data_IF_422099325110
#
_entry.id   IF_422099325110
#
_cell.length_a   1.000
_cell.length_b   1.000
_cell.length_c   1.000
_cell.angle_alpha   90.00
_cell.angle_beta   90.00
_cell.angle_gamma   90.00
#
_symmetry.space_group_name_H-M   'P 1'
#
loop_
_entity.id
_entity.type
_entity.pdbx_description
1 polymer ?
#
# COMPACT_ATOMS: atom_id res chain seq x y z
N UNK A 1 2.56 -39.43 0.26
CA UNK A 1 2.72 -38.37 -0.70
C UNK A 1 2.93 -37.03 0.55
N UNK A 2 4.17 -36.92 0.92
CA UNK A 2 4.07 -35.65 1.91
C UNK A 2 3.80 -34.56 1.08
N UNK A 3 2.12 -33.70 1.41
CA UNK A 3 2.36 -32.25 0.86
C UNK A 3 3.33 -31.33 1.13
N UNK A 4 4.05 -31.06 0.34
CA UNK A 4 5.30 -29.68 1.07
C UNK A 4 4.37 -28.59 0.37
N UNK A 5 3.97 -28.04 1.85
CA UNK A 5 2.98 -26.89 1.89
C UNK A 5 3.85 -25.93 1.44
N UNK A 6 3.80 -24.70 -0.02
CA UNK A 6 4.64 -24.25 -0.21
C UNK A 6 3.95 -22.64 0.80
N UNK A 7 4.92 -22.55 1.35
CA UNK A 7 4.69 -21.42 2.08
C UNK A 7 4.06 -20.01 1.33
N UNK A 8 3.22 -19.31 2.03
CA UNK A 8 2.68 -18.43 1.29
C UNK A 8 2.82 -17.03 0.94
N UNK A 9 2.89 -16.19 -0.13
CA UNK A 9 3.88 -15.35 -0.31
C UNK A 9 2.60 -14.24 -0.28
N UNK A 10 2.99 -13.33 0.89
CA UNK A 10 1.84 -11.97 1.18
C UNK A 10 2.48 -11.05 1.06
N UNK A 11 1.87 -10.38 -0.12
CA UNK A 11 2.19 -8.80 -0.44
C UNK A 11 1.51 -7.83 0.81
N UNK A 12 2.02 -6.98 0.95
CA UNK A 12 2.29 -5.82 2.59
C UNK A 12 1.67 -4.45 1.62
N UNK A 13 0.74 -3.77 1.65
CA UNK A 13 0.51 -2.68 1.40
C UNK A 13 0.30 -1.59 2.07
N UNK A 14 1.16 -0.58 2.37
CA UNK A 14 1.08 0.34 3.54
C UNK A 14 -0.15 1.35 3.29
N UNK A 15 -1.00 2.12 4.59
CA UNK A 15 -1.53 2.97 4.21
C UNK A 15 -0.73 4.33 4.12
N UNK A 16 -2.07 5.62 3.72
CA UNK A 16 -1.63 6.31 3.83
C UNK A 16 -0.25 7.55 4.59
N UNK A 17 0.48 7.82 4.35
CA UNK A 17 1.19 8.89 5.06
C UNK A 17 2.36 7.33 5.93
N UNK A 18 2.88 6.40 5.37
CA UNK A 18 3.62 5.47 6.05
C UNK A 18 4.24 5.00 4.78
N UNK A 19 5.42 3.88 5.18
CA UNK A 19 6.14 3.38 4.25
C UNK A 19 6.19 1.71 4.39
N UNK A 20 7.19 1.17 3.83
CA UNK A 20 7.48 0.15 3.69
C UNK A 20 8.14 -0.49 5.18
N UNK A 21 8.98 -0.10 5.98
CA UNK A 21 9.82 0.14 7.11
C UNK A 21 8.79 0.57 8.48
N UNK A 22 8.30 1.30 8.32
CA UNK A 22 6.83 1.74 9.24
C UNK A 22 5.47 0.60 9.12
N UNK A 23 5.25 0.08 8.49
CA UNK A 23 4.53 -1.65 8.13
C UNK A 23 5.14 -2.49 8.73
N UNK A 24 6.24 -2.60 8.50
CA UNK A 24 6.93 -3.78 8.44
C UNK A 24 6.70 -3.69 10.38
N UNK A 25 7.46 -2.81 11.02
CA UNK A 25 7.61 -2.66 12.40
C UNK A 25 6.60 -3.01 13.26
N UNK A 26 5.00 -2.50 12.29
CA UNK A 26 3.54 -2.38 12.87
C UNK A 26 3.38 -3.85 13.11
N UNK A 27 4.03 -4.42 11.89
CA UNK A 27 3.35 -5.71 11.73
C UNK A 27 4.25 -7.08 11.92
N UNK A 28 4.78 -6.49 13.23
CA UNK A 28 6.20 -7.88 13.85
C UNK A 28 5.76 -9.07 13.86
N UNK A 29 4.38 -8.24 15.75
CA UNK A 29 4.05 -9.34 15.72
C UNK A 29 3.22 -10.92 15.25
N UNK A 30 2.39 -10.34 13.78
CA UNK A 30 1.97 -10.96 12.72
C UNK A 30 2.83 -11.77 12.05
N UNK A 31 3.71 -11.03 11.77
CA UNK A 31 4.65 -12.01 11.12
C UNK A 31 5.76 -13.10 11.80
N UNK A 32 5.81 -12.32 13.05
CA UNK A 32 6.27 -13.93 13.84
C UNK A 32 5.15 -14.93 14.34
N UNK A 33 4.42 -14.82 14.10
CA UNK A 33 3.25 -15.82 14.53
C UNK A 33 2.80 -16.51 13.14
N UNK A 34 3.50 -16.01 12.15
CA UNK A 34 3.27 -16.61 10.34
C UNK A 34 3.98 -17.12 10.02
N UNK A 35 5.58 -16.59 10.74
CA UNK A 35 6.56 -17.08 9.37
C UNK A 35 7.19 -18.62 9.73
N UNK A 36 6.19 -19.25 10.11
CA UNK A 36 6.05 -20.90 9.59
C UNK A 36 5.71 -21.35 8.40
N UNK A 37 4.33 -20.35 7.98
CA UNK A 37 3.38 -20.50 6.71
C UNK A 37 3.31 -19.59 5.79
N UNK A 38 4.07 -18.41 6.34
CA UNK A 38 3.88 -17.09 5.22
C UNK A 38 5.41 -16.47 4.83
N UNK A 39 5.72 -15.95 4.00
CA UNK A 39 6.70 -15.24 3.63
C UNK A 39 5.82 -13.22 3.18
N UNK A 40 6.13 -12.35 3.71
CA UNK A 40 5.74 -11.43 3.87
C UNK A 40 6.65 -10.43 2.91
N UNK A 41 6.32 -9.52 1.68
CA UNK A 41 6.89 -8.85 1.18
C UNK A 41 6.64 -7.34 1.57
N UNK A 42 7.45 -6.55 1.73
CA UNK A 42 6.64 -5.15 1.87
C UNK A 42 7.39 -4.04 0.83
N UNK A 43 6.33 -3.44 0.15
CA UNK A 43 6.21 -2.25 -0.99
C UNK A 43 5.89 -0.90 -0.30
N UNK A 44 7.10 -0.06 -0.64
CA UNK A 44 6.96 0.81 -0.58
C UNK A 44 6.34 2.11 -1.41
N UNK A 45 5.08 2.85 -1.71
CA UNK A 45 4.26 3.82 -2.50
C UNK A 45 5.28 4.81 -3.36
N UNK A 46 5.39 5.06 -3.90
CA UNK A 46 6.28 5.58 -5.13
C UNK A 46 6.16 7.47 -5.09
N UNK A 47 4.92 7.83 -4.30
CA UNK A 47 4.33 9.23 -3.77
C UNK A 47 4.85 10.00 -2.71
N UNK A 48 5.25 11.32 -3.01
CA UNK A 48 5.41 11.86 -1.90
C UNK A 48 4.38 12.94 -1.54
N UNK A 49 3.17 12.52 -0.28
CA UNK A 49 2.46 13.72 0.16
C UNK A 49 3.16 14.86 0.23
N UNK A 50 2.13 16.50 0.09
CA UNK A 50 2.71 17.05 0.29
C UNK A 50 2.00 17.39 1.85
N UNK A 51 2.92 17.17 2.73
CA UNK A 51 2.50 17.75 4.32
C UNK A 51 3.52 18.70 4.60
N UNK A 52 2.94 19.45 5.61
CA UNK A 52 3.94 20.22 6.19
C UNK A 52 5.23 19.97 7.19
N UNK A 53 6.02 19.95 7.26
CA UNK A 53 7.06 19.10 7.93
C UNK A 53 7.02 18.78 9.22
N UNK A 54 6.16 19.11 9.80
CA UNK A 54 5.83 19.16 11.28
C UNK A 54 5.40 17.95 11.78
N UNK A 55 5.20 16.87 11.06
CA UNK A 55 5.44 15.57 11.19
C UNK A 55 6.65 14.08 11.36
N UNK A 56 7.42 14.62 12.12
CA UNK A 56 8.78 13.44 12.37
C UNK A 56 8.93 12.25 12.17
N UNK A 57 7.73 11.72 11.40
CA UNK A 57 7.23 10.33 10.92
C UNK A 57 8.10 9.89 9.61
N UNK A 58 9.09 10.62 9.55
CA UNK A 58 10.04 10.03 8.16
C UNK A 58 9.76 10.17 7.17
N UNK A 59 10.10 9.01 6.00
CA UNK A 59 9.57 9.41 4.67
C UNK A 59 8.01 8.51 4.28
N UNK A 60 7.45 9.71 4.64
CA UNK A 60 6.02 9.53 4.09
C UNK A 60 5.55 9.48 2.98
N UNK A 61 5.14 7.97 2.55
CA UNK A 61 4.30 8.03 1.17
C UNK A 61 3.02 7.47 1.10
N UNK A 62 2.56 7.42 -0.12
CA UNK A 62 1.41 7.64 -1.07
C UNK A 62 1.05 6.87 -2.11
N UNK A 63 0.01 6.04 -2.43
CA UNK A 63 -0.63 5.35 -3.67
C UNK A 63 -0.91 5.94 -4.54
N UNK A 64 -1.83 6.85 -4.21
CA UNK A 64 -2.47 7.74 -5.27
C UNK A 64 -2.87 9.13 -4.13
N UNK A 65 -3.28 9.87 -5.06
CA UNK A 65 -3.72 11.57 -4.25
C UNK A 65 -5.17 11.64 -4.75
N UNK A 66 -6.39 11.94 -3.92
CA UNK A 66 -7.83 12.20 -3.86
C UNK A 66 -8.04 13.62 -4.04
N UNK A 67 -6.96 14.32 -3.88
CA UNK A 67 -7.00 16.25 -3.86
C UNK A 67 -6.10 16.50 -4.98
N UNK A 68 -5.93 17.75 -5.75
CA UNK A 68 -5.36 18.78 -6.32
C UNK A 68 -4.14 18.88 -5.09
N UNK A 69 -3.61 19.24 -4.23
CA UNK A 69 -2.57 19.30 -3.55
C UNK A 69 -2.24 17.93 -2.91
N UNK A 70 -2.15 17.12 -3.75
CA UNK A 70 -0.77 15.72 -3.64
C UNK A 70 -1.59 15.25 -1.57
N UNK A 71 -2.73 15.35 -1.66
CA UNK A 71 -3.50 14.56 -0.45
C UNK A 71 -3.98 13.63 -0.88
N UNK A 72 -4.31 12.53 0.00
CA UNK A 72 -5.52 11.31 0.10
C UNK A 72 -6.04 11.36 1.07
N UNK A 73 -7.43 11.12 1.32
CA UNK A 73 -8.58 10.92 1.83
C UNK A 73 -9.85 9.67 1.45
N UNK A 74 -10.06 8.51 2.45
CA UNK A 74 -10.83 7.35 1.51
C UNK A 74 -12.35 8.23 1.78
N UNK A 75 -12.48 9.51 2.61
CA UNK A 75 -13.69 9.76 2.40
C UNK A 75 -14.13 10.69 1.20
N UNK A 76 -13.27 11.24 0.53
CA UNK A 76 -13.81 12.34 -0.14
C UNK A 76 -14.46 10.78 -1.47
N UNK A 77 -14.99 11.63 -1.81
CA UNK A 77 -15.71 11.44 -3.34
C UNK A 77 -15.08 12.10 -4.62
N UNK A 78 -14.20 11.59 -5.21
CA UNK A 78 -13.36 11.86 -6.02
C UNK A 78 -13.29 11.57 -7.65
N UNK A 79 -12.99 12.26 -8.58
CA UNK A 79 -13.19 11.63 -10.16
C UNK A 79 -11.30 11.91 -9.88
N UNK A 80 -10.53 12.08 -9.07
CA UNK A 80 -8.71 12.37 -8.83
C UNK A 80 -8.30 10.97 -8.15
N UNK A 81 -7.36 10.70 -9.82
CA UNK A 81 -6.45 9.60 -8.89
C UNK A 81 -4.98 9.81 -9.29
N UNK A 82 -4.05 11.28 -8.84
CA UNK A 82 -3.30 11.34 -9.17
C UNK A 82 -2.11 10.13 -9.11
N UNK A 83 -1.49 9.60 -9.63
CA UNK A 83 -0.27 9.05 -9.48
C UNK A 83 -0.44 7.65 -9.29
N UNK A 84 -1.73 7.41 -9.92
CA UNK A 84 -2.20 5.55 -9.35
C UNK A 84 -1.61 4.97 -10.41
N UNK A 85 -1.81 5.37 -11.77
CA UNK A 85 -1.09 4.51 -12.92
C UNK A 85 0.83 4.25 -12.83
N UNK A 86 1.06 5.59 -12.32
CA UNK A 86 2.69 5.22 -11.56
C UNK A 86 2.36 3.82 -10.23
N UNK A 87 1.74 3.95 -9.65
CA UNK A 87 1.73 3.05 -8.21
C UNK A 87 1.62 1.48 -8.84
N UNK A 88 0.82 1.33 -10.00
CA UNK A 88 0.40 0.34 -10.46
C UNK A 88 1.85 -0.34 -11.31
N UNK A 89 2.47 0.94 -12.34
CA UNK A 89 3.59 0.36 -13.31
C UNK A 89 4.54 0.21 -12.59
N UNK A 90 4.71 1.16 -11.98
CA UNK A 90 6.31 1.12 -11.05
C UNK A 90 6.78 -0.02 -10.55
N UNK A 91 4.88 -0.19 -9.70
CA UNK A 91 5.63 -1.79 -9.19
C UNK A 91 6.22 -2.63 -9.91
N UNK A 92 7.66 -3.82 -9.39
CA UNK A 92 8.23 -4.70 -10.19
C UNK A 92 7.28 -5.75 -10.19
N UNK A 93 5.96 -5.74 -9.73
CA UNK A 93 4.69 -6.71 -10.01
C UNK A 93 3.63 -5.94 -10.56
N UNK A 94 3.72 -5.68 -12.08
CA UNK A 94 2.65 -4.96 -13.07
C UNK A 94 1.76 -6.02 -13.16
N UNK A 95 1.71 -7.30 -12.66
CA UNK A 95 0.78 -8.67 -12.84
C UNK A 95 -0.06 -8.90 -11.48
N UNK A 96 -0.01 -8.34 -10.44
CA UNK A 96 -1.13 -8.33 -9.23
C UNK A 96 -1.56 -7.00 -8.94
N UNK A 97 -1.83 -5.94 -9.26
CA UNK A 97 -2.27 -5.05 -9.29
C UNK A 97 -3.74 -4.72 -9.85
N UNK A 98 -4.23 -5.13 -10.90
CA UNK A 98 -5.48 -4.58 -11.50
C UNK A 98 -6.40 -5.18 -11.54
N UNK A 99 -6.64 -4.94 -9.53
CA UNK A 99 -8.21 -5.27 -9.18
C UNK A 99 -8.56 -4.57 -7.75
N UNK A 100 -7.41 -3.55 -7.69
CA UNK A 100 -7.34 -2.54 -6.47
C UNK A 100 -7.73 -0.85 -6.89
N UNK A 101 -8.77 -1.00 -7.78
CA UNK A 101 -9.45 0.88 -7.93
C UNK A 101 -11.03 0.49 -8.96
N UNK A 102 -11.55 0.18 -8.06
CA UNK A 102 -13.31 0.54 -8.31
C UNK A 102 -14.39 -0.38 -6.63
N UNK A 103 -14.17 -0.12 -5.44
CA UNK A 103 -15.07 -0.05 -4.97
C UNK A 103 -15.63 1.30 -4.11
N UNK A 104 -16.54 1.61 -5.64
CA UNK A 104 -16.69 3.23 -5.56
C UNK A 104 -17.89 3.98 -6.18
N UNK A 105 -18.31 3.15 -7.22
CA UNK A 105 -19.41 3.35 -8.44
C UNK A 105 -20.31 1.98 -8.00
N UNK A 106 -20.88 2.21 -7.00
CA UNK A 106 -22.70 2.00 -6.89
C UNK A 106 -22.88 2.74 -5.86
N UNK A 107 -24.04 3.37 -6.27
CA UNK A 107 -25.05 4.44 -5.77
C UNK A 107 -25.35 5.49 -6.16
N UNK A 108 -25.88 6.47 -6.75
CA UNK A 108 -26.21 7.56 -7.38
C UNK A 108 -26.25 7.79 -8.72
#
# INVERSE_FOLDING_TARGET
MTITRSRLRVLCLHGYRQNEVLFREKTGSLRKQFKKYADFEFVSAPLVPNVESSEERGDVRGWWFSRPDSQFSSRDVCSIATGFEKSVSDSFWGSVFSTMCCQGRANG
#
